data_IF_101629173806
#
_entry.id   IF_101629173806
#
_cell.length_a   1.000
_cell.length_b   1.000
_cell.length_c   1.000
_cell.angle_alpha   90.00
_cell.angle_beta   90.00
_cell.angle_gamma   90.00
#
_symmetry.space_group_name_H-M   'P 1'
#
loop_
_entity.id
_entity.type
_entity.pdbx_description
1 polymer ?
#
# COMPACT_ATOMS: atom_id res chain seq x y z
N UNK A 1 -12.31 -7.30 1.12
CA UNK A 1 -11.39 -5.97 0.77
C UNK A 1 -10.83 -6.72 -0.94
N UNK A 2 -11.71 -6.15 -1.90
CA UNK A 2 -11.03 -6.50 -3.25
C UNK A 2 -9.65 -5.79 -3.53
N UNK A 3 -8.63 -6.54 -4.27
CA UNK A 3 -7.31 -6.29 -4.38
C UNK A 3 -7.16 -6.14 -6.00
N UNK A 4 -7.30 -4.65 -6.66
CA UNK A 4 -6.48 -4.32 -8.18
C UNK A 4 -5.88 -6.28 -8.74
N UNK A 5 -6.12 -6.05 -9.79
CA UNK A 5 -5.69 -6.95 -10.72
C UNK A 5 -4.76 -6.67 -11.86
N UNK A 6 -3.62 -6.76 -11.54
CA UNK A 6 -2.62 -6.14 -12.72
C UNK A 6 -2.22 -7.43 -13.51
N UNK A 7 -1.84 -7.63 -14.34
CA UNK A 7 -0.89 -8.34 -15.35
C UNK A 7 0.57 -8.70 -15.01
N UNK A 8 0.40 -9.75 -15.09
CA UNK A 8 1.96 -10.24 -13.97
C UNK A 8 3.30 -10.00 -14.71
N UNK A 9 3.13 -9.72 -15.88
CA UNK A 9 4.30 -8.81 -16.14
C UNK A 9 4.59 -7.74 -16.23
N UNK A 10 3.85 -7.13 -15.74
CA UNK A 10 3.67 -5.42 -15.22
C UNK A 10 4.05 -5.37 -13.97
N UNK A 11 3.84 -6.88 -12.78
CA UNK A 11 4.20 -6.71 -11.69
C UNK A 11 6.14 -6.62 -11.47
N UNK A 12 5.93 -5.70 -10.40
CA UNK A 12 7.24 -6.10 -9.64
C UNK A 12 7.61 -6.61 -8.64
N UNK A 13 8.52 -7.81 -8.58
CA UNK A 13 8.63 -8.08 -7.77
C UNK A 13 9.31 -7.41 -6.45
N UNK A 14 8.86 -7.47 -4.77
CA UNK A 14 9.37 -6.21 -4.37
C UNK A 14 9.58 -7.54 -3.16
N UNK A 15 10.92 -7.64 -2.23
CA UNK A 15 11.28 -8.11 -1.06
C UNK A 15 10.79 -6.94 -0.41
N UNK A 16 9.23 -7.57 0.27
CA UNK A 16 8.78 -6.81 1.69
C UNK A 16 9.54 -7.23 3.04
N UNK A 17 10.37 -8.50 2.92
CA UNK A 17 11.33 -8.72 3.99
C UNK A 17 12.03 -7.22 4.54
N UNK A 18 12.71 -6.65 3.31
CA UNK A 18 13.92 -5.56 3.59
C UNK A 18 13.63 -4.43 5.05
N UNK A 19 14.37 -4.39 5.53
CA UNK A 19 13.84 -3.04 6.46
C UNK A 19 14.38 -1.43 6.22
N UNK A 20 14.83 -1.30 4.76
CA UNK A 20 14.19 -0.31 3.77
C UNK A 20 12.78 -0.03 4.02
N UNK A 21 12.23 -0.65 4.10
CA UNK A 21 10.55 -0.28 3.54
C UNK A 21 10.17 0.37 4.52
N UNK A 22 9.32 0.69 4.72
CA UNK A 22 8.05 1.37 5.75
C UNK A 22 7.10 0.24 6.61
N UNK A 23 7.05 -0.40 7.65
CA UNK A 23 6.38 -0.88 8.33
C UNK A 23 5.24 -1.58 7.39
N UNK A 24 4.99 -0.24 7.64
CA UNK A 24 3.11 -0.79 6.80
C UNK A 24 3.24 -1.36 5.48
N UNK A 25 4.02 -0.92 4.62
CA UNK A 25 4.36 -1.89 3.04
C UNK A 25 4.81 -3.09 3.71
N UNK A 26 5.96 -3.68 4.77
CA UNK A 26 6.19 -5.02 5.22
C UNK A 26 5.09 -5.34 5.47
N UNK A 27 3.69 -5.03 6.04
CA UNK A 27 3.00 -6.01 6.48
C UNK A 27 1.95 -6.10 6.05
N UNK A 28 1.37 -5.15 5.04
CA UNK A 28 0.48 -5.24 3.92
C UNK A 28 0.64 -5.39 2.92
N UNK A 29 2.11 -5.87 2.20
CA UNK A 29 2.37 -6.10 0.78
C UNK A 29 1.77 -5.56 -0.09
N UNK A 30 1.52 -4.57 -0.85
CA UNK A 30 0.79 -3.59 -1.43
C UNK A 30 1.10 -3.80 -2.88
N UNK A 31 0.32 -4.10 -3.85
CA UNK A 31 0.92 -4.25 -5.05
C UNK A 31 1.51 -3.41 -5.74
N UNK A 32 2.88 -3.66 -6.24
CA UNK A 32 3.69 -2.49 -6.97
C UNK A 32 3.86 -3.20 -8.76
N UNK A 33 3.75 -2.27 -9.45
CA UNK A 33 3.17 -2.61 -10.97
C UNK A 33 4.33 -1.50 -11.38
N UNK A 34 4.88 -1.54 -12.97
CA UNK A 34 5.33 -0.48 -13.36
C UNK A 34 4.43 -0.32 -14.71
N UNK A 35 4.00 1.18 -14.90
CA UNK A 35 3.20 1.80 -15.84
C UNK A 35 4.71 2.99 -16.57
N UNK A 36 4.95 2.05 -18.35
CA UNK A 36 5.85 3.51 -18.92
C UNK A 36 6.95 3.47 -17.78
N UNK A 37 7.39 4.99 -17.37
CA UNK A 37 8.57 5.07 -16.80
C UNK A 37 8.64 5.38 -15.25
N UNK A 38 7.33 5.20 -14.86
CA UNK A 38 6.95 4.98 -13.43
C UNK A 38 6.73 3.70 -12.50
N UNK A 39 6.76 3.71 -11.32
CA UNK A 39 6.54 2.73 -10.52
C UNK A 39 5.18 3.38 -9.59
N UNK A 40 4.43 2.49 -9.65
CA UNK A 40 3.16 2.21 -8.94
C UNK A 40 2.92 1.48 -8.03
N UNK A 41 2.08 1.93 -6.71
CA UNK A 41 1.87 0.85 -5.49
C UNK A 41 0.41 1.09 -4.83
N UNK A 42 -0.50 -0.15 -4.57
CA UNK A 42 -1.74 0.35 -4.05
C UNK A 42 -2.21 -1.31 -3.31
N UNK A 43 -3.02 -0.55 -2.86
CA UNK A 43 -3.81 -1.19 -1.66
C UNK A 43 -5.16 -1.11 -1.88
N UNK A 44 -5.68 -2.06 -2.59
CA UNK A 44 -7.16 -1.58 -2.52
C UNK A 44 -7.74 -1.94 -4.10
N UNK A 45 -9.01 -1.68 -4.61
CA UNK A 45 -9.61 -2.45 -5.36
C UNK A 45 -9.15 -1.37 -7.22
N UNK A 46 -8.70 -0.42 -6.81
CA UNK A 46 -8.43 0.68 -7.72
C UNK A 46 -7.83 1.37 -7.25
N UNK A 47 -7.31 2.75 -8.72
CA UNK A 47 -6.80 3.89 -7.70
C UNK A 47 -7.33 4.99 -6.77
N UNK A 48 -8.78 5.22 -7.23
CA UNK A 48 -9.12 6.40 -6.54
C UNK A 48 -9.91 6.05 -5.74
N UNK A 49 -10.29 4.28 -4.99
CA UNK A 49 -10.57 3.88 -3.75
C UNK A 49 -9.73 3.44 -3.00
N UNK A 50 -8.61 2.81 -3.10
CA UNK A 50 -7.59 2.32 -2.78
C UNK A 50 -6.71 3.46 -2.01
N UNK A 51 -5.39 3.21 -1.79
CA UNK A 51 -4.41 3.92 -1.25
C UNK A 51 -3.10 3.49 -2.44
N UNK A 52 -2.87 4.56 -3.01
CA UNK A 52 -2.30 4.63 -4.15
C UNK A 52 -0.73 5.60 -4.32
N UNK A 53 0.00 5.05 -4.46
CA UNK A 53 1.31 6.11 -4.33
C UNK A 53 1.83 5.88 -6.03
N UNK A 54 2.84 6.60 -6.22
CA UNK A 54 3.78 6.64 -7.27
C UNK A 54 5.00 7.20 -7.52
N UNK A 55 6.13 6.49 -7.98
CA UNK A 55 7.77 6.97 -8.30
C UNK A 55 8.39 6.66 -8.94
N UNK A 56 9.56 7.34 -8.81
CA UNK A 56 10.46 6.77 -9.89
C UNK A 56 11.37 5.56 -9.92
N UNK A 57 11.18 5.14 -8.65
CA UNK A 57 11.90 3.41 -8.43
C UNK A 57 10.54 2.53 -7.60
N UNK A 58 10.85 1.72 -7.37
CA UNK A 58 9.62 0.98 -6.34
C UNK A 58 9.80 1.59 -5.25
N UNK A 59 10.95 1.31 -4.24
CA UNK A 59 10.68 2.29 -3.39
C UNK A 59 10.23 3.61 -2.85
N UNK A 60 10.15 4.97 -4.33
CA UNK A 60 9.42 6.07 -3.86
C UNK A 60 8.32 5.53 -4.28
N UNK A 61 7.66 4.69 -4.59
CA UNK A 61 6.32 4.42 -4.92
C UNK A 61 5.59 4.21 -3.93
N UNK A 62 6.69 3.10 -3.05
CA UNK A 62 5.72 2.32 -1.75
C UNK A 62 6.18 3.36 -0.36
N UNK A 63 7.16 4.48 -0.73
CA UNK A 63 6.84 5.68 0.01
C UNK A 63 5.95 6.73 0.27
N UNK A 64 5.65 7.00 -0.75
CA UNK A 64 4.60 7.64 -1.70
C UNK A 64 3.10 6.95 -0.85
N UNK A 65 3.13 6.01 -1.14
CA UNK A 65 1.85 5.25 -0.93
C UNK A 65 1.92 5.53 0.91
N UNK A 66 2.99 4.97 1.66
CA UNK A 66 3.05 5.10 3.17
C UNK A 66 2.54 6.64 3.56
N UNK A 67 2.75 7.19 2.95
CA UNK A 67 2.50 8.32 2.81
C UNK A 67 0.84 9.31 2.92
N UNK A 68 0.51 8.14 2.03
CA UNK A 68 -0.85 8.24 1.31
C UNK A 68 -1.78 7.45 2.39
N UNK A 69 -1.29 6.56 2.97
CA UNK A 69 -1.83 5.78 3.93
C UNK A 69 -1.82 6.10 5.33
N UNK A 70 -0.86 7.09 5.35
CA UNK A 70 -1.07 7.97 7.05
C UNK A 70 -1.73 8.53 6.83
N UNK A 71 -1.90 9.50 5.78
CA UNK A 71 -2.91 10.73 5.94
C UNK A 71 -4.08 10.18 5.83
N UNK A 72 -4.65 9.22 4.96
CA UNK A 72 -5.58 8.28 4.84
C UNK A 72 -6.33 8.32 6.56
N UNK A 73 -5.61 7.33 7.25
CA UNK A 73 -5.38 6.66 8.27
C UNK A 73 -5.98 8.06 9.33
N UNK A 74 -5.44 9.12 9.13
CA UNK A 74 -5.65 10.07 9.96
C UNK A 74 -6.82 10.60 9.74
N UNK A 75 -7.14 10.76 8.87
CA UNK A 75 -8.77 11.34 8.68
C UNK A 75 -10.14 10.36 8.40
N UNK A 76 -9.78 8.79 7.78
CA UNK A 76 -10.52 7.74 7.60
C UNK A 76 -11.73 8.02 8.96
N UNK A 77 -12.92 7.16 8.13
CA UNK A 77 -14.39 7.07 8.82
C UNK A 77 -14.42 5.82 8.94
N UNK A 78 -15.41 5.24 10.10
CA UNK A 78 -15.62 4.16 10.04
C UNK A 78 -16.07 3.51 8.84
N UNK A 79 -16.56 4.41 7.87
CA UNK A 79 -17.30 3.61 6.40
C UNK A 79 -15.57 2.99 5.27
N UNK A 80 -14.83 3.96 5.79
CA UNK A 80 -13.50 3.54 5.03
C UNK A 80 -12.92 1.85 4.91
N UNK A 81 -13.48 1.48 4.25
CA UNK A 81 -13.35 -0.53 4.19
C UNK A 81 -11.96 -0.57 3.99
N UNK A 82 -11.02 0.51 3.56
CA UNK A 82 -9.33 0.00 3.28
C UNK A 82 -8.50 0.80 4.35
N UNK A 83 -9.19 1.18 5.07
CA UNK A 83 -8.92 2.10 6.14
C UNK A 83 -9.14 1.05 7.81
N UNK A 84 -10.32 0.46 7.59
CA UNK A 84 -10.49 -0.57 8.35
C UNK A 84 -9.53 -2.03 8.26
N UNK A 85 -9.59 -2.46 6.73
CA UNK A 85 -8.89 -3.50 6.79
C UNK A 85 -7.44 -3.39 7.17
N UNK A 86 -7.02 -1.89 7.14
CA UNK A 86 -5.08 -1.87 7.21
C UNK A 86 -5.05 -2.09 8.82
N UNK A 87 -6.34 -1.13 9.79
CA UNK A 87 -6.78 -1.35 11.23
C UNK A 87 -6.79 -2.62 11.53
N UNK A 88 -7.24 -3.06 11.09
CA UNK A 88 -7.44 -4.69 11.45
C UNK A 88 -6.41 -5.76 11.58
N UNK A 89 -5.06 -5.49 10.55
CA UNK A 89 -4.01 -5.79 9.70
C UNK A 89 -3.09 -5.67 11.14
N UNK A 90 -2.95 -4.29 11.57
CA UNK A 90 -2.32 -3.86 12.76
C UNK A 90 -2.91 -4.64 14.10
N UNK A 91 -3.77 -4.82 13.98
CA UNK A 91 -4.60 -5.27 15.43
C UNK A 91 -3.89 -6.82 15.09
N UNK A 92 -4.25 -7.71 14.25
CA UNK A 92 -4.01 -8.98 14.50
C UNK A 92 -2.52 -9.35 14.86
N UNK A 93 -1.86 -8.27 14.11
CA UNK A 93 -0.06 -8.07 14.56
C UNK A 93 0.40 -8.27 15.91
N UNK A 94 -0.69 -8.14 16.91
CA UNK A 94 -0.53 -7.17 18.23
C UNK A 94 0.26 -5.64 18.18
N UNK A 95 0.82 -5.03 16.55
CA UNK A 95 1.20 -3.86 16.67
C UNK A 95 0.54 -2.77 17.24
N UNK A 96 0.46 -2.50 18.62
CA UNK A 96 0.19 -0.90 18.63
C UNK A 96 0.89 0.15 17.92
N UNK A 97 0.04 0.92 16.60
CA UNK A 97 0.09 1.72 16.21
C UNK A 97 -1.01 2.84 16.66
N UNK A 98 -0.25 3.56 17.65
CA UNK A 98 -0.32 4.91 18.16
C UNK A 98 0.34 5.50 19.03
#
# INVERSE_FOLDING_TARGET
MEQMNVNESMKVDVDFSEEVLPKSARMLEPLVWKVDEKYCCLLGPDQLTGVFGSGETPLLAIVDWDTNLTSRLATATEEDEVAQYVKDVYKADNTEVW
#
